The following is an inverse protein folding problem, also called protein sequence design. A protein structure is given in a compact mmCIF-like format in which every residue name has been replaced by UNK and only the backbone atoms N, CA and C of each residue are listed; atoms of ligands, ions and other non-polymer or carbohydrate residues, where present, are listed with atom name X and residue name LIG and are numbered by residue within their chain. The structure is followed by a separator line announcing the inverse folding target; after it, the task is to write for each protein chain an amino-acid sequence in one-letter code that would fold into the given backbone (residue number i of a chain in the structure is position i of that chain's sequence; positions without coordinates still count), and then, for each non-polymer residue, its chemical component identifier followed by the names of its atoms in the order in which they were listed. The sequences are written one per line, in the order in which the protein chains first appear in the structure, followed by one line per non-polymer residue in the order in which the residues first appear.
data_IF_542446499268
#
_entry.id   IF_542446499268
#
_cell.length_a   1.000
_cell.length_b   1.000
_cell.length_c   1.000
_cell.angle_alpha   90.00
_cell.angle_beta   90.00
_cell.angle_gamma   90.00
#
_symmetry.space_group_name_H-M   'P 1'
#
loop_
_entity.id
_entity.type
_entity.pdbx_description
1 polymer ?
#
# COMPACT_ATOMS: atom_id res chain seq x y z
N UNK A 1 96.06 26.06 7.57
CA UNK A 1 94.58 26.11 6.95
C UNK A 1 94.55 24.37 7.18
N UNK A 2 93.70 23.90 8.19
CA UNK A 2 93.13 22.56 8.52
C UNK A 2 92.19 22.96 9.57
N UNK A 3 91.13 23.01 9.20
CA UNK A 3 89.31 23.32 10.10
C UNK A 3 89.52 21.82 10.25
N UNK A 4 89.42 21.16 11.72
CA UNK A 4 89.00 20.53 12.37
C UNK A 4 87.72 20.50 12.96
N UNK A 5 86.47 19.48 13.00
CA UNK A 5 85.73 20.06 13.82
C UNK A 5 85.48 19.94 14.93
N UNK A 6 84.85 20.64 15.60
CA UNK A 6 83.79 20.51 17.25
C UNK A 6 82.74 20.72 17.36
N UNK A 7 81.96 20.16 18.15
CA UNK A 7 80.56 20.52 18.62
C UNK A 7 80.19 21.37 19.68
N UNK A 8 79.30 22.26 19.43
CA UNK A 8 78.43 22.41 20.89
C UNK A 8 77.01 22.65 20.69
N UNK A 9 75.93 21.93 21.29
CA UNK A 9 74.83 22.67 21.79
C UNK A 9 73.42 22.35 21.85
N UNK A 10 73.26 21.15 23.26
CA UNK A 10 72.45 21.75 23.66
C UNK A 10 71.22 21.07 23.28
N UNK A 11 70.54 19.76 23.73
CA UNK A 11 69.42 19.13 23.61
C UNK A 11 67.94 19.59 24.67
N UNK A 12 67.53 20.40 24.01
CA UNK A 12 65.98 21.07 24.35
C UNK A 12 65.14 19.59 24.67
N UNK A 13 64.89 19.89 26.28
CA UNK A 13 63.71 18.60 26.20
C UNK A 13 62.52 19.32 25.71
N UNK A 14 61.91 18.63 25.15
CA UNK A 14 60.52 18.25 24.24
C UNK A 14 59.61 17.26 24.79
N UNK A 15 59.00 17.99 25.34
CA UNK A 15 57.22 17.53 26.09
C UNK A 15 56.28 16.72 24.81
N UNK A 16 56.20 15.62 25.30
CA UNK A 16 55.03 14.74 24.19
C UNK A 16 53.80 15.51 24.05
N UNK A 17 53.73 16.42 23.21
CA UNK A 17 52.35 17.06 22.72
C UNK A 17 51.29 15.99 22.64
N UNK A 18 50.29 15.42 23.55
CA UNK A 18 49.18 14.68 23.62
C UNK A 18 48.54 14.82 22.12
N UNK A 19 48.27 13.70 22.09
CA UNK A 19 47.30 12.84 20.66
C UNK A 19 46.13 13.04 21.09
N UNK A 20 45.45 13.94 21.35
CA UNK A 20 44.08 14.24 21.59
C UNK A 20 43.04 15.35 20.67
N UNK A 21 44.06 15.41 19.80
CA UNK A 21 43.42 15.99 18.59
C UNK A 21 42.92 15.88 17.30
N UNK A 22 43.51 14.34 16.97
CA UNK A 22 43.44 14.28 15.92
C UNK A 22 41.76 13.36 15.82
N UNK A 23 40.96 13.20 16.61
CA UNK A 23 39.80 12.82 16.62
C UNK A 23 38.41 13.38 15.82
N UNK A 24 38.82 14.39 16.48
CA UNK A 24 37.39 15.55 16.26
C UNK A 24 37.10 15.89 15.00
N UNK A 25 37.78 15.91 13.83
CA UNK A 25 38.02 16.26 12.34
C UNK A 25 37.76 15.06 11.66
N UNK A 26 37.62 14.13 11.90
CA UNK A 26 37.05 13.30 11.55
C UNK A 26 35.58 12.61 11.07
N UNK A 27 34.73 13.10 12.03
CA UNK A 27 33.27 13.03 12.35
C UNK A 27 31.91 13.86 11.70
N UNK A 28 32.48 14.94 10.92
CA UNK A 28 31.93 16.06 10.41
C UNK A 28 31.59 15.80 9.18
N UNK A 29 32.33 14.76 8.63
CA UNK A 29 32.36 14.61 7.00
C UNK A 29 31.09 14.09 6.41
N UNK A 30 30.48 13.45 7.05
CA UNK A 30 29.53 12.27 6.33
C UNK A 30 28.31 11.86 6.68
N UNK A 31 27.76 13.10 6.82
CA UNK A 31 25.96 13.44 6.69
C UNK A 31 25.50 14.12 5.56
N UNK A 32 25.69 13.34 4.51
CA UNK A 32 25.52 13.49 3.49
C UNK A 32 23.73 12.88 3.45
N UNK A 33 23.15 14.09 3.41
CA UNK A 33 21.34 13.30 3.72
C UNK A 33 21.22 13.00 2.59
N UNK A 34 20.57 11.54 2.79
CA UNK A 34 19.83 10.88 2.31
C UNK A 34 18.73 11.06 2.18
N UNK A 35 18.74 11.66 0.46
CA UNK A 35 17.65 12.37 -0.16
C UNK A 35 16.50 11.13 -0.67
N UNK A 36 16.17 10.28 0.14
CA UNK A 36 14.94 9.14 0.24
C UNK A 36 14.38 9.80 -0.37
N UNK A 37 14.05 10.20 -1.42
CA UNK A 37 12.91 10.66 -1.76
C UNK A 37 11.42 9.62 -1.30
N UNK A 38 10.14 10.19 -1.13
CA UNK A 38 9.55 9.70 -0.73
C UNK A 38 8.95 8.56 -2.02
N UNK A 39 8.89 7.57 -1.84
CA UNK A 39 8.65 6.81 -3.07
C UNK A 39 7.10 6.86 -3.02
N UNK A 40 6.51 7.38 -4.42
CA UNK A 40 5.04 7.51 -4.72
C UNK A 40 4.96 6.06 -4.86
N UNK A 41 4.00 5.39 -4.58
CA UNK A 41 3.63 4.38 -4.66
C UNK A 41 2.80 4.35 -5.50
N UNK A 42 3.43 3.34 -6.97
CA UNK A 42 2.68 3.58 -8.22
C UNK A 42 1.39 3.04 -7.55
N UNK A 43 0.40 3.42 -8.64
CA UNK A 43 -0.80 3.36 -8.48
C UNK A 43 -1.36 1.96 -8.85
N UNK A 44 -2.33 1.47 -7.67
CA UNK A 44 -2.97 -0.20 -8.42
C UNK A 44 -3.70 -0.10 -9.28
N UNK A 45 -3.11 -0.72 -10.50
CA UNK A 45 -4.13 -1.24 -11.43
C UNK A 45 -5.56 -1.20 -11.58
N UNK A 46 -6.08 -0.18 -12.62
CA UNK A 46 -7.84 -0.77 -11.78
C UNK A 46 -8.01 -1.64 -12.48
N UNK A 47 -8.88 -2.36 -11.90
CA UNK A 47 -9.65 -3.88 -12.57
C UNK A 47 -10.34 -3.43 -13.82
N UNK A 48 -10.18 -4.69 -14.42
CA UNK A 48 -11.06 -4.44 -16.10
C UNK A 48 -12.19 -4.88 -15.52
N UNK A 49 -13.33 -4.76 -15.81
CA UNK A 49 -14.63 -4.80 -15.55
C UNK A 49 -16.13 -4.95 -16.86
N UNK A 50 -16.61 -5.76 -17.14
CA UNK A 50 -17.38 -5.58 -18.08
C UNK A 50 -19.13 -5.95 -17.44
N UNK A 51 -20.13 -5.15 -18.37
CA UNK A 51 -21.40 -5.47 -17.93
C UNK A 51 -21.96 -6.48 -18.49
N UNK A 52 -22.17 -7.61 -18.90
CA UNK A 52 -23.52 -8.30 -19.61
C UNK A 52 -24.71 -8.35 -19.54
N UNK A 53 -25.49 -7.90 -20.82
CA UNK A 53 -27.21 -7.87 -20.87
C UNK A 53 -27.13 -9.55 -20.19
N UNK A 54 -28.42 -9.80 -19.55
CA UNK A 54 -28.69 -11.26 -19.32
C UNK A 54 -30.59 -10.91 -19.54
N UNK A 55 -30.93 -11.89 -19.90
CA UNK A 55 -32.70 -12.09 -19.77
C UNK A 55 -32.95 -11.59 -18.46
N UNK A 56 -34.70 -11.38 -18.79
CA UNK A 56 -35.54 -11.22 -17.10
C UNK A 56 -34.95 -9.34 -16.80
N UNK A 57 -34.47 -8.56 -17.03
CA UNK A 57 -34.04 -7.65 -16.60
C UNK A 57 -32.98 -7.89 -15.63
N UNK A 58 -31.80 -8.39 -16.58
CA UNK A 58 -30.44 -8.94 -15.45
C UNK A 58 -29.77 -8.34 -16.34
N UNK A 59 -28.41 -7.52 -15.31
CA UNK A 59 -27.12 -7.21 -15.77
C UNK A 59 -25.82 -7.76 -14.96
N UNK A 60 -24.98 -8.78 -15.29
CA UNK A 60 -24.22 -8.97 -14.73
C UNK A 60 -22.41 -8.27 -14.56
N UNK A 61 -22.29 -8.09 -13.87
CA UNK A 61 -20.55 -7.45 -13.59
C UNK A 61 -19.65 -8.34 -13.34
N UNK A 62 -18.72 -8.29 -14.39
CA UNK A 62 -18.22 -9.84 -14.80
C UNK A 62 -16.11 -9.13 -14.24
N UNK A 63 -15.71 -9.76 -14.04
CA UNK A 63 -14.33 -9.60 -13.66
C UNK A 63 -13.79 -10.62 -14.65
N UNK A 64 -12.82 -10.43 -15.72
CA UNK A 64 -12.09 -11.68 -16.14
C UNK A 64 -13.00 -12.75 -16.96
N UNK A 65 -14.57 -12.66 -16.71
CA UNK A 65 -15.22 -13.64 -17.03
C UNK A 65 -15.88 -14.10 -16.06
N UNK A 66 -15.95 -13.60 -14.94
CA UNK A 66 -16.44 -13.99 -13.60
C UNK A 66 -16.93 -13.05 -12.77
N UNK A 67 -18.49 -13.60 -12.16
CA UNK A 67 -19.63 -12.94 -12.16
C UNK A 67 -18.79 -12.24 -10.71
N UNK A 68 -19.10 -10.74 -10.34
CA UNK A 68 -18.73 -10.34 -9.45
C UNK A 68 -19.73 -9.88 -8.70
N UNK A 69 -20.97 -9.35 -9.21
CA UNK A 69 -22.06 -8.81 -8.65
C UNK A 69 -23.10 -9.08 -9.63
N UNK A 70 -24.47 -8.96 -9.84
CA UNK A 70 -25.28 -9.16 -10.91
C UNK A 70 -26.87 -8.02 -10.23
N UNK A 71 -26.93 -7.08 -11.17
CA UNK A 71 -28.18 -6.00 -10.67
C UNK A 71 -29.38 -6.90 -11.06
N UNK A 72 -30.57 -6.81 -10.44
CA UNK A 72 -31.69 -7.53 -10.69
C UNK A 72 -32.90 -6.04 -10.96
N UNK A 73 -33.36 -6.08 -12.21
CA UNK A 73 -33.88 -4.77 -12.37
C UNK A 73 -35.59 -5.07 -13.25
N UNK A 74 -35.77 -6.73 -13.37
CA UNK A 74 -36.85 -7.39 -14.05
C UNK A 74 -38.38 -6.50 -13.75
N UNK A 75 -39.00 -6.00 -14.65
CA UNK A 75 -40.52 -5.33 -13.84
C UNK A 75 -41.73 -6.54 -13.43
N UNK A 76 -40.90 -7.42 -13.03
CA UNK A 76 -41.77 -8.39 -12.17
C UNK A 76 -41.49 -8.20 -10.69
N UNK A 77 -40.12 -7.61 -10.23
CA UNK A 77 -39.67 -7.32 -9.18
C UNK A 77 -40.10 -6.04 -8.27
N UNK A 78 -40.17 -6.17 -6.71
CA UNK A 78 -41.10 -5.47 -6.40
C UNK A 78 -39.86 -4.12 -5.98
N UNK A 79 -38.67 -4.45 -6.44
CA UNK A 79 -37.57 -3.05 -5.93
C UNK A 79 -36.43 -4.12 -6.57
N UNK A 80 -35.34 -3.15 -7.57
CA UNK A 80 -34.46 -3.87 -8.13
C UNK A 80 -33.33 -3.96 -6.87
N UNK A 81 -32.82 -5.12 -7.20
CA UNK A 81 -31.72 -5.50 -6.05
C UNK A 81 -30.46 -5.95 -6.43
N UNK A 82 -28.97 -6.30 -5.84
CA UNK A 82 -27.40 -6.98 -6.11
C UNK A 82 -27.92 -8.26 -5.15
N UNK A 83 -27.76 -9.15 -6.52
CA UNK A 83 -27.26 -10.35 -5.67
C UNK A 83 -26.76 -11.60 -6.68
N UNK A 84 -25.84 -12.66 -6.99
CA UNK A 84 -24.88 -12.15 -5.78
C UNK A 84 -24.10 -10.95 -5.54
N UNK A 85 -23.43 -10.78 -4.62
CA UNK A 85 -22.42 -9.80 -4.36
C UNK A 85 -21.20 -10.87 -3.85
N UNK A 86 -20.14 -11.22 -4.74
CA UNK A 86 -19.20 -12.02 -4.09
C UNK A 86 -17.70 -11.29 -3.62
N UNK A 87 -17.16 -11.90 -2.77
CA UNK A 87 -16.25 -11.27 -1.84
C UNK A 87 -14.76 -11.79 -2.52
N UNK A 88 -13.68 -11.21 -1.85
CA UNK A 88 -12.49 -12.01 -2.70
C UNK A 88 -12.26 -13.43 -2.28
N UNK A 89 -12.54 -13.93 -1.16
CA UNK A 89 -13.10 -15.42 -0.99
C UNK A 89 -14.20 -15.96 -2.09
N UNK A 90 -14.49 -15.64 -3.26
CA UNK A 90 -15.10 -16.33 -3.69
C UNK A 90 -16.62 -16.47 -3.49
N UNK A 91 -17.07 -16.19 -2.09
CA UNK A 91 -18.23 -16.50 -1.46
C UNK A 91 -18.95 -15.26 -1.41
N UNK A 92 -20.61 -15.56 -1.86
CA UNK A 92 -21.54 -14.43 -1.74
C UNK A 92 -21.02 -13.68 -0.42
N UNK A 93 -21.13 -12.45 -0.46
CA UNK A 93 -21.55 -11.99 0.95
C UNK A 93 -22.92 -11.96 1.93
N UNK A 94 -23.78 -11.81 0.93
CA UNK A 94 -25.15 -11.75 0.97
C UNK A 94 -26.04 -12.81 0.80
N UNK A 95 -27.37 -13.23 1.41
CA UNK A 95 -28.26 -14.62 0.94
C UNK A 95 -29.42 -14.02 0.78
N UNK A 96 -30.32 -14.40 0.03
CA UNK A 96 -31.48 -14.69 -0.33
C UNK A 96 -32.70 -14.87 0.65
N UNK A 97 -33.65 -13.65 0.93
CA UNK A 97 -34.44 -13.77 2.20
C UNK A 97 -34.14 -13.84 3.44
N UNK A 98 -35.41 -14.23 4.41
CA UNK A 98 -35.31 -14.47 5.67
C UNK A 98 -35.30 -15.59 6.41
N UNK A 99 -34.36 -16.44 6.73
CA UNK A 99 -34.64 -17.77 6.83
C UNK A 99 -35.65 -18.02 8.27
N UNK A 100 -35.66 -17.57 9.37
CA UNK A 100 -36.81 -18.05 9.71
C UNK A 100 -38.44 -17.08 9.65
N UNK A 101 -38.13 -16.11 8.66
CA UNK A 101 -39.33 -15.23 8.19
C UNK A 101 -39.87 -15.29 6.68
N UNK A 102 -39.64 -16.82 5.64
CA UNK A 102 -39.90 -16.32 4.06
C UNK A 102 -40.78 -16.05 3.42
N UNK A 103 -42.27 -15.84 4.18
CA UNK A 103 -43.33 -15.08 3.76
C UNK A 103 -43.56 -13.80 3.93
N UNK A 104 -43.34 -13.05 5.29
CA UNK A 104 -43.78 -11.92 5.45
C UNK A 104 -42.35 -11.11 5.13
N UNK A 105 -41.06 -11.45 4.74
CA UNK A 105 -39.87 -11.22 4.82
C UNK A 105 -39.62 -11.63 3.03
N UNK A 106 -40.68 -11.65 2.43
CA UNK A 106 -40.20 -12.41 1.20
C UNK A 106 -40.05 -11.24 0.07
N UNK A 107 -40.13 -9.87 0.65
CA UNK A 107 -39.47 -8.87 -0.56
C UNK A 107 -37.89 -8.81 -0.01
N UNK A 108 -37.41 -9.10 1.25
CA UNK A 108 -35.87 -8.80 1.33
C UNK A 108 -35.36 -9.84 1.06
N UNK A 109 -35.06 -9.19 -0.80
CA UNK A 109 -33.28 -9.66 -0.94
C UNK A 109 -32.12 -8.56 -0.78
N UNK A 110 -31.44 -9.24 -1.19
CA UNK A 110 -29.74 -8.93 -0.83
C UNK A 110 -29.51 -7.11 -0.31
N UNK A 111 -28.98 -6.78 -1.71
CA UNK A 111 -28.75 -5.36 -1.21
C UNK A 111 -29.67 -4.38 -2.49
N UNK A 112 -30.51 -3.60 -1.96
CA UNK A 112 -31.02 -2.47 -2.37
C UNK A 112 -30.37 -0.96 -2.38
N UNK A 113 -31.08 -0.14 -3.09
CA UNK A 113 -30.82 1.33 -2.69
C UNK A 113 -31.49 2.14 -3.06
N UNK A 114 -32.25 2.52 -1.72
CA UNK A 114 -33.11 3.56 -1.65
C UNK A 114 -33.00 5.25 -1.43
N UNK A 115 -34.01 5.72 -1.80
CA UNK A 115 -33.51 7.23 -2.33
C UNK A 115 -33.60 7.79 -0.17
#
# INVERSE_FOLDING_TARGET
MRCRFAEFCGDKTYTPLSTSWVFVALWLGAAVGSTAGLEVPEPKAVARVQVVPLPYGQAAFEREGVEMARYHFGAGLERPFLYPIVGPSGRSLTRMGHPHDPQSHSHHNSVWVSH
#
